data_IF_193961113086
#
_entry.id   IF_193961113086
#
_cell.length_a   1.000
_cell.length_b   1.000
_cell.length_c   1.000
_cell.angle_alpha   90.00
_cell.angle_beta   90.00
_cell.angle_gamma   90.00
#
_symmetry.space_group_name_H-M   'P 1'
#
loop_
_entity.id
_entity.type
_entity.pdbx_description
1 polymer ?
#
# COMPACT_ATOMS: atom_id res chain seq x y z
N UNK A 1 41.77 8.64 20.72
CA UNK A 1 41.95 9.65 21.31
C UNK A 1 42.79 10.20 19.82
N UNK A 2 41.73 11.54 19.13
CA UNK A 2 42.31 12.01 18.31
C UNK A 2 42.80 13.47 18.78
N UNK A 3 44.23 13.73 18.63
CA UNK A 3 44.70 14.75 19.22
C UNK A 3 44.76 16.00 17.82
N UNK A 4 43.82 16.96 17.61
CA UNK A 4 43.65 18.13 17.24
C UNK A 4 44.66 19.05 17.65
N UNK A 5 45.96 19.53 16.57
CA UNK A 5 46.45 20.22 16.82
C UNK A 5 46.24 21.53 16.72
N UNK A 6 45.83 22.48 18.27
CA UNK A 6 45.47 23.73 18.24
C UNK A 6 45.97 23.91 19.80
N UNK A 7 46.58 25.24 20.28
CA UNK A 7 47.24 25.34 21.15
C UNK A 7 45.62 25.30 22.21
N UNK A 8 44.58 26.07 21.85
CA UNK A 8 43.38 26.63 22.47
C UNK A 8 42.28 25.73 22.77
N UNK A 9 42.52 24.62 22.52
CA UNK A 9 41.43 23.40 22.30
C UNK A 9 40.68 23.73 23.32
N UNK A 10 41.28 22.78 24.59
CA UNK A 10 41.16 22.40 25.85
C UNK A 10 39.16 23.89 26.63
N UNK A 11 39.85 24.43 26.61
CA UNK A 11 39.04 25.68 27.70
C UNK A 11 38.01 25.85 26.52
N UNK A 12 37.44 26.10 24.75
CA UNK A 12 36.98 25.76 24.11
C UNK A 12 35.88 24.64 24.09
N UNK A 13 36.61 23.45 24.56
CA UNK A 13 35.84 22.35 24.52
C UNK A 13 35.32 22.12 25.93
N UNK A 14 35.73 22.10 27.39
CA UNK A 14 34.88 22.32 28.71
C UNK A 14 34.24 23.56 28.37
N UNK A 15 33.90 24.69 27.59
CA UNK A 15 32.96 25.75 27.27
C UNK A 15 32.20 25.34 26.88
N UNK A 16 31.76 24.26 25.77
CA UNK A 16 31.06 23.67 24.49
C UNK A 16 30.37 22.70 25.55
N UNK A 17 31.13 21.85 26.85
CA UNK A 17 30.02 20.37 27.43
C UNK A 17 29.66 21.14 28.56
N UNK A 18 29.84 22.25 29.43
CA UNK A 18 29.91 23.17 30.42
C UNK A 18 28.10 23.74 29.86
N UNK A 19 28.32 24.10 28.83
CA UNK A 19 26.77 24.93 27.94
C UNK A 19 25.93 23.45 27.54
N UNK A 20 26.22 22.07 27.26
CA UNK A 20 26.08 21.48 27.17
C UNK A 20 25.00 20.27 28.04
N UNK A 21 25.74 20.50 29.38
CA UNK A 21 25.35 19.75 30.55
C UNK A 21 24.09 21.02 31.35
N UNK A 22 24.22 22.45 30.82
CA UNK A 22 23.15 23.72 31.45
C UNK A 22 22.22 22.79 30.23
N UNK A 23 22.22 22.07 29.71
CA UNK A 23 20.65 21.91 28.77
C UNK A 23 20.41 22.69 27.53
N UNK A 24 21.75 23.29 27.09
CA UNK A 24 21.21 24.14 26.05
C UNK A 24 21.65 23.04 24.51
N UNK A 25 20.74 23.72 23.48
CA UNK A 25 20.58 23.08 22.01
C UNK A 25 22.13 23.23 20.95
N UNK A 26 22.43 22.27 20.49
CA UNK A 26 23.80 22.52 19.59
C UNK A 26 23.55 23.77 19.08
N UNK A 27 22.90 24.49 18.37
CA UNK A 27 22.59 25.92 17.56
C UNK A 27 23.00 27.21 18.30
N UNK A 28 22.27 26.82 19.96
CA UNK A 28 22.48 28.37 20.36
C UNK A 28 23.89 27.49 21.23
N UNK A 29 24.57 26.76 21.38
CA UNK A 29 25.85 26.31 21.53
C UNK A 29 26.64 27.29 20.50
N UNK A 30 26.18 26.66 19.52
CA UNK A 30 27.30 27.71 18.42
C UNK A 30 26.85 29.36 18.52
N UNK A 31 25.87 29.67 18.31
CA UNK A 31 25.72 31.27 18.43
C UNK A 31 26.44 31.39 20.16
N UNK A 32 26.38 30.73 21.36
CA UNK A 32 27.41 31.85 22.92
C UNK A 32 28.75 30.73 21.95
N UNK A 33 29.11 29.80 21.50
CA UNK A 33 30.94 29.94 21.56
C UNK A 33 31.24 30.63 20.32
N UNK A 34 30.30 31.12 19.12
CA UNK A 34 30.49 31.63 17.89
C UNK A 34 32.02 30.24 17.30
N UNK A 35 31.42 29.43 17.45
CA UNK A 35 32.14 28.24 16.77
C UNK A 35 31.66 27.31 15.49
N UNK A 36 32.22 26.80 14.88
CA UNK A 36 31.29 26.25 13.31
C UNK A 36 31.00 25.24 14.10
N UNK A 37 29.58 24.55 14.21
CA UNK A 37 28.80 23.80 14.10
C UNK A 37 29.20 22.01 13.93
N UNK A 38 29.73 21.78 13.24
CA UNK A 38 30.44 20.89 12.40
C UNK A 38 31.61 20.51 14.08
N UNK A 39 32.51 21.67 14.63
CA UNK A 39 33.08 21.48 15.49
C UNK A 39 32.69 21.67 17.03
N UNK A 40 31.38 21.99 16.84
CA UNK A 40 30.51 21.77 18.40
C UNK A 40 30.14 20.13 17.96
N UNK A 41 29.48 19.89 17.15
CA UNK A 41 29.03 18.15 16.79
C UNK A 41 30.29 17.70 16.77
N UNK A 42 31.60 17.37 16.51
CA UNK A 42 33.06 16.43 16.90
C UNK A 42 33.17 16.86 18.08
N UNK A 43 33.32 17.58 18.85
CA UNK A 43 33.39 17.56 19.94
C UNK A 43 32.14 16.88 21.02
N UNK A 44 31.19 17.17 20.90
CA UNK A 44 30.15 16.15 21.95
C UNK A 44 30.16 14.96 21.30
N UNK A 45 30.29 14.64 20.22
CA UNK A 45 29.91 13.25 19.89
C UNK A 45 31.76 12.38 20.70
N UNK A 46 32.64 12.86 20.43
CA UNK A 46 34.11 12.75 21.07
C UNK A 46 34.38 12.41 22.48
N UNK A 47 33.37 12.77 23.54
CA UNK A 47 33.70 13.29 24.73
C UNK A 47 32.38 12.20 25.77
N UNK A 48 31.98 11.33 24.61
CA UNK A 48 31.32 10.28 25.58
C UNK A 48 29.23 10.40 25.78
N UNK A 49 28.79 10.77 24.70
CA UNK A 49 27.23 10.14 24.42
C UNK A 49 26.81 9.55 23.33
N UNK A 50 26.71 8.47 23.10
CA UNK A 50 26.07 8.11 22.12
C UNK A 50 24.72 7.97 21.41
N UNK A 51 24.30 9.19 22.62
CA UNK A 51 22.54 8.98 23.15
C UNK A 51 22.98 11.07 22.59
N UNK A 52 22.77 10.96 21.05
CA UNK A 52 22.76 12.93 20.52
C UNK A 52 21.06 12.49 20.26
N UNK A 53 20.25 12.21 20.77
CA UNK A 53 18.95 12.58 20.07
C UNK A 53 18.75 13.68 20.90
N UNK A 54 17.88 14.87 20.41
CA UNK A 54 17.23 16.08 20.58
C UNK A 54 16.51 15.88 21.81
N UNK A 55 17.00 16.98 22.92
CA UNK A 55 15.81 17.10 24.36
C UNK A 55 14.84 18.14 23.32
N UNK A 56 13.81 18.08 22.84
CA UNK A 56 12.80 18.98 22.82
C UNK A 56 12.12 19.18 23.68
N UNK A 57 12.54 20.23 24.60
CA UNK A 57 11.51 21.08 25.18
C UNK A 57 11.08 22.08 23.72
N UNK A 58 9.91 21.37 23.32
CA UNK A 58 9.03 22.34 22.41
C UNK A 58 7.75 21.23 22.55
N UNK A 59 6.69 21.65 23.60
CA UNK A 59 5.55 21.53 23.56
C UNK A 59 4.87 19.92 22.69
N UNK A 60 5.28 19.10 23.13
CA UNK A 60 4.55 17.77 22.55
C UNK A 60 3.76 17.50 22.92
N UNK A 61 2.49 17.90 23.02
CA UNK A 61 1.03 17.25 24.11
C UNK A 61 1.59 15.79 22.75
N UNK A 62 1.57 14.99 23.93
CA UNK A 62 0.98 13.20 23.47
C UNK A 62 -0.28 13.77 23.01
N UNK A 63 -0.62 13.53 21.55
CA UNK A 63 -1.89 13.75 20.92
C UNK A 63 -2.75 12.81 21.61
N UNK A 64 -3.94 13.60 22.62
CA UNK A 64 -5.07 12.84 23.32
C UNK A 64 -5.48 11.80 22.12
N UNK A 65 -6.44 11.08 23.28
CA UNK A 65 -6.98 9.84 22.57
C UNK A 65 -8.24 10.79 21.04
N UNK A 66 -8.49 11.66 21.91
CA UNK A 66 -9.53 12.07 21.24
C UNK A 66 -9.22 13.11 19.78
N UNK A 67 -7.46 13.33 19.95
CA UNK A 67 -7.25 14.32 19.12
C UNK A 67 -7.07 13.30 17.99
N UNK A 68 -6.39 12.06 18.25
CA UNK A 68 -5.95 10.91 17.35
C UNK A 68 -7.65 10.08 16.79
N UNK A 69 -8.52 10.17 17.35
CA UNK A 69 -9.65 9.83 17.11
C UNK A 69 -10.77 11.02 15.83
N UNK A 70 -10.83 12.05 16.07
CA UNK A 70 -10.87 13.06 15.19
C UNK A 70 -10.02 13.18 13.68
N UNK A 71 -9.10 13.35 13.49
CA UNK A 71 -7.97 12.92 12.97
C UNK A 71 -8.20 11.37 11.70
N UNK A 72 -8.57 10.45 12.79
CA UNK A 72 -8.74 9.37 11.94
C UNK A 72 -10.32 9.14 11.21
N UNK A 73 -11.44 9.69 11.85
CA UNK A 73 -12.26 10.31 11.53
C UNK A 73 -12.16 11.18 10.24
N UNK A 74 -12.10 12.00 10.17
CA UNK A 74 -11.39 12.74 9.09
C UNK A 74 -11.21 11.69 7.97
N UNK A 75 -9.96 11.62 8.43
CA UNK A 75 -9.63 10.37 7.02
C UNK A 75 -10.22 9.47 6.75
N UNK A 76 -10.88 8.83 7.30
CA UNK A 76 -11.79 7.41 7.09
C UNK A 76 -13.11 7.60 5.87
N UNK A 77 -13.78 9.09 6.60
CA UNK A 77 -14.66 10.00 6.08
C UNK A 77 -14.20 10.44 4.57
N UNK A 78 -12.79 11.15 4.18
CA UNK A 78 -12.17 11.53 3.28
C UNK A 78 -12.29 9.89 2.47
N UNK A 79 -11.70 8.85 2.82
CA UNK A 79 -11.68 7.77 2.16
C UNK A 79 -13.01 7.00 1.84
N UNK A 80 -14.02 7.04 2.73
CA UNK A 80 -15.00 6.57 2.04
C UNK A 80 -16.08 7.31 0.98
N UNK A 81 -15.87 8.89 1.38
CA UNK A 81 -16.62 9.45 0.47
C UNK A 81 -15.68 9.26 -1.61
N UNK A 82 -14.91 9.08 -1.21
CA UNK A 82 -14.18 8.92 -2.35
C UNK A 82 -14.56 7.42 -3.12
N UNK A 83 -14.83 6.57 -2.48
CA UNK A 83 -14.94 5.07 -2.84
C UNK A 83 -16.51 5.20 -2.99
N UNK A 84 -17.72 5.71 -1.85
CA UNK A 84 -19.06 5.84 -2.54
C UNK A 84 -19.75 7.07 -2.73
N UNK A 85 -20.16 6.81 -4.44
CA UNK A 85 -20.85 7.59 -4.82
C UNK A 85 -22.05 8.28 -4.50
N UNK A 86 -22.62 7.29 -3.72
CA UNK A 86 -23.58 7.82 -2.89
C UNK A 86 -24.49 7.72 -1.94
N UNK A 87 -23.28 6.87 -0.88
CA UNK A 87 -23.73 6.64 0.83
C UNK A 87 -22.38 6.27 1.51
N UNK A 88 -22.41 7.20 2.33
CA UNK A 88 -21.42 6.75 3.73
C UNK A 88 -21.77 5.72 4.64
N UNK A 89 -22.91 5.19 4.77
CA UNK A 89 -24.07 4.44 5.53
C UNK A 89 -23.45 3.08 5.33
N UNK A 90 -22.95 2.91 4.14
CA UNK A 90 -22.75 1.70 3.51
C UNK A 90 -21.05 0.89 4.60
N UNK A 91 -20.89 1.75 5.28
CA UNK A 91 -18.85 1.57 6.06
C UNK A 91 -18.87 2.16 6.97
N UNK A 92 -20.15 2.79 8.28
CA UNK A 92 -20.08 2.78 8.61
C UNK A 92 -19.95 1.63 10.30
N UNK A 93 -20.72 0.51 9.54
CA UNK A 93 -20.49 -0.75 10.82
C UNK A 93 -19.10 -0.99 10.48
N UNK A 94 -17.96 -0.55 9.42
CA UNK A 94 -16.61 -1.21 9.73
C UNK A 94 -15.31 -0.27 10.85
N UNK A 95 -15.94 1.17 10.83
CA UNK A 95 -15.31 2.33 11.44
C UNK A 95 -15.35 1.82 12.82
N UNK A 96 -16.08 1.58 13.32
CA UNK A 96 -15.70 0.89 14.94
C UNK A 96 -14.57 -0.29 15.29
N UNK A 97 -14.62 -1.39 13.99
CA UNK A 97 -13.76 -2.44 13.81
C UNK A 97 -12.32 -1.42 13.91
N UNK A 98 -12.22 -0.42 12.41
CA UNK A 98 -11.44 0.41 12.15
C UNK A 98 -10.33 0.89 13.67
N UNK A 99 -11.43 1.63 14.13
CA UNK A 99 -10.28 2.00 15.33
C UNK A 99 -9.79 1.65 16.08
N UNK A 100 -10.49 0.02 16.64
CA UNK A 100 -10.08 -1.14 17.52
C UNK A 100 -8.93 -1.14 16.96
N UNK A 101 -9.06 -1.77 15.82
CA UNK A 101 -7.41 -2.35 15.25
C UNK A 101 -6.35 -0.61 15.28
N UNK A 102 -6.50 0.34 14.75
CA UNK A 102 -5.79 1.19 15.09
C UNK A 102 -5.44 1.08 16.09
N UNK A 103 -6.05 1.25 17.34
CA UNK A 103 -5.45 1.49 18.90
C UNK A 103 -4.63 0.59 19.27
N UNK A 104 -4.89 -0.65 18.99
CA UNK A 104 -4.11 -2.14 18.83
C UNK A 104 -2.57 -1.72 18.56
N UNK A 105 -2.65 -1.01 17.31
CA UNK A 105 -1.40 -1.18 16.28
C UNK A 105 -0.63 -0.03 16.81
N UNK A 106 -1.39 1.34 17.41
CA UNK A 106 -0.93 1.99 17.91
C UNK A 106 0.17 1.88 19.34
N UNK A 107 -0.51 0.98 20.19
CA UNK A 107 0.05 0.90 21.49
C UNK A 107 1.36 -0.44 21.08
N UNK A 108 0.88 -1.33 20.18
CA UNK A 108 2.66 -2.16 19.61
C UNK A 108 3.66 -1.07 18.85
N UNK A 109 3.23 -0.09 18.47
CA UNK A 109 4.72 0.60 17.92
C UNK A 109 5.61 1.16 18.68
N UNK A 110 6.72 1.01 18.92
CA UNK A 110 7.76 1.49 20.40
C UNK A 110 7.44 2.89 20.22
N UNK A 111 7.66 3.59 21.38
CA UNK A 111 7.09 4.84 22.28
C UNK A 111 7.82 5.74 21.07
N UNK A 112 7.82 6.15 20.54
CA UNK A 112 8.94 7.23 19.74
C UNK A 112 7.54 8.10 19.89
N UNK A 113 8.87 9.51 19.74
CA UNK A 113 7.90 10.51 20.20
C UNK A 113 7.41 11.47 18.76
N UNK A 114 6.94 10.10 17.98
CA UNK A 114 6.35 10.76 16.65
C UNK A 114 5.97 10.36 16.69
N UNK A 115 3.73 11.18 17.19
CA UNK A 115 2.92 11.10 16.54
C UNK A 115 2.63 12.11 15.59
N UNK A 116 4.24 12.36 14.77
CA UNK A 116 4.32 13.61 13.84
C UNK A 116 4.30 13.15 13.07
N UNK A 117 3.91 11.22 12.42
CA UNK A 117 3.50 10.69 11.17
C UNK A 117 2.42 10.18 11.19
N UNK A 118 1.25 10.49 11.85
CA UNK A 118 0.04 10.36 12.13
C UNK A 118 -0.52 10.24 10.34
N UNK A 119 -0.20 11.59 10.08
CA UNK A 119 -1.19 12.15 8.60
C UNK A 119 -0.02 10.85 7.43
N UNK A 120 0.17 10.81 8.10
CA UNK A 120 1.18 9.14 6.98
C UNK A 120 0.95 7.78 7.39
N UNK A 121 0.54 7.67 8.35
CA UNK A 121 0.00 6.30 8.96
C UNK A 121 -1.50 6.14 8.97
N UNK A 122 -1.94 6.79 9.14
CA UNK A 122 -3.63 6.97 9.28
C UNK A 122 -4.26 7.04 7.50
N UNK A 123 -3.47 7.54 6.77
CA UNK A 123 -4.04 7.17 5.64
C UNK A 123 -3.52 5.80 5.18
N UNK A 124 -2.76 5.14 5.35
CA UNK A 124 -2.20 3.64 5.06
C UNK A 124 -3.17 2.65 5.59
N UNK A 125 -2.93 3.03 7.21
CA UNK A 125 -4.27 2.13 7.75
C UNK A 125 -5.18 1.83 7.34
N UNK A 126 -5.61 2.41 7.23
CA UNK A 126 -7.53 2.58 6.73
C UNK A 126 -7.02 2.74 5.25
N UNK A 127 -6.64 2.42 3.79
CA UNK A 127 -6.40 2.14 3.25
C UNK A 127 -6.17 0.36 3.15
N UNK A 128 -5.01 -0.14 4.22
CA UNK A 128 -4.50 -1.66 4.60
C UNK A 128 -5.98 -1.98 5.14
N UNK A 129 -6.78 -1.51 6.21
CA UNK A 129 -7.51 -1.91 6.68
C UNK A 129 -9.26 -2.28 5.80
N UNK A 130 -9.55 -1.12 5.01
CA UNK A 130 -10.89 -1.22 3.67
C UNK A 130 -10.18 -2.74 2.90
N UNK A 131 -8.98 -2.56 2.35
CA UNK A 131 -8.70 -4.04 1.23
C UNK A 131 -8.62 -5.22 2.71
N UNK A 132 -8.48 -5.39 3.48
CA UNK A 132 -8.32 -6.44 4.64
C UNK A 132 -10.16 -6.90 4.67
N UNK A 133 -11.23 -5.78 5.19
CA UNK A 133 -12.28 -6.00 4.59
C UNK A 133 -12.76 -6.13 2.96
N UNK A 134 -12.12 -6.56 2.20
CA UNK A 134 -12.78 -6.75 0.95
C UNK A 134 -13.02 -5.74 -0.05
N UNK A 135 -12.90 -4.43 0.48
CA UNK A 135 -13.58 -3.22 -0.17
C UNK A 135 -11.89 -3.06 -0.75
N UNK A 136 -12.18 -2.68 -2.35
CA UNK A 136 -11.54 -2.16 -3.37
C UNK A 136 -10.88 -1.18 -3.40
N UNK A 137 -9.91 -0.73 -2.69
CA UNK A 137 -9.36 0.95 -2.52
C UNK A 137 -8.08 0.75 -3.65
N UNK A 138 -8.10 1.55 -4.44
CA UNK A 138 -6.67 1.67 -5.52
C UNK A 138 -5.34 2.41 -4.48
N UNK A 139 -4.27 1.97 -4.82
CA UNK A 139 -2.87 2.69 -4.74
C UNK A 139 -3.06 4.48 -4.65
N UNK A 140 -3.24 4.30 -6.23
CA UNK A 140 -3.49 5.65 -7.13
C UNK A 140 -4.58 6.85 -5.82
N UNK A 141 -5.92 6.14 -5.21
CA UNK A 141 -6.31 6.55 -4.41
C UNK A 141 -5.88 7.13 -3.03
N UNK A 142 -4.91 6.23 -2.32
CA UNK A 142 -3.81 6.32 -1.54
C UNK A 142 -3.06 7.21 -1.61
N UNK A 143 -2.55 7.55 -3.02
CA UNK A 143 -1.18 8.61 -2.83
C UNK A 143 -2.17 10.09 -3.27
N UNK A 144 -3.14 10.36 -3.89
CA UNK A 144 -4.16 11.30 -4.08
C UNK A 144 -4.34 11.95 -2.66
N UNK A 145 -5.08 10.93 -2.03
CA UNK A 145 -5.44 10.96 -0.37
C UNK A 145 -4.43 11.85 0.19
N UNK A 146 -3.44 10.85 0.72
CA UNK A 146 -1.70 10.89 1.57
C UNK A 146 -0.94 12.70 1.09
N UNK A 147 -1.35 12.85 0.07
CA UNK A 147 0.47 13.89 -0.82
C UNK A 147 1.20 12.56 -1.00
N UNK A 148 1.38 11.62 -0.55
CA UNK A 148 2.37 10.55 -0.81
C UNK A 148 2.92 10.33 -2.14
N UNK A 149 4.20 9.88 -2.03
CA UNK A 149 4.70 9.52 -3.87
C UNK A 149 4.48 7.77 -3.32
N UNK A 150 4.44 6.88 -4.56
CA UNK A 150 4.44 5.48 -4.46
C UNK A 150 5.32 4.57 -3.09
N UNK A 151 6.36 5.30 -3.85
CA UNK A 151 7.97 4.32 -2.68
C UNK A 151 7.53 4.71 -1.49
N UNK A 152 7.05 6.22 -0.97
CA UNK A 152 6.13 6.24 0.15
C UNK A 152 5.61 5.11 1.10
N UNK A 153 4.56 5.15 0.12
CA UNK A 153 2.96 4.51 0.12
C UNK A 153 3.47 3.23 0.63
N UNK A 154 4.69 2.16 -0.56
CA UNK A 154 5.19 1.52 -0.04
C UNK A 154 5.62 1.09 1.12
N UNK A 155 6.61 1.74 1.50
CA UNK A 155 7.40 1.59 2.70
C UNK A 155 6.60 1.67 4.43
N UNK A 156 5.53 2.69 4.01
CA UNK A 156 4.54 2.90 5.24
C UNK A 156 3.61 1.32 5.72
N UNK A 157 3.45 0.60 4.07
CA UNK A 157 2.12 -0.04 4.02
C UNK A 157 3.31 -1.57 4.78
N UNK A 158 4.87 -1.91 4.47
CA UNK A 158 5.80 -2.57 4.87
C UNK A 158 5.37 -2.28 6.49
N UNK A 159 5.19 -1.56 6.82
CA UNK A 159 5.05 -0.91 8.64
C UNK A 159 4.09 -1.76 9.05
N UNK A 160 2.93 -1.18 8.23
CA UNK A 160 1.53 -1.42 8.84
C UNK A 160 1.24 -2.95 8.65
N UNK A 161 1.51 -3.58 7.43
CA UNK A 161 1.34 -5.11 6.91
C UNK A 161 1.06 -5.89 7.93
N UNK A 162 2.49 -6.00 8.56
CA UNK A 162 2.93 -6.97 9.99
C UNK A 162 1.21 -6.84 10.61
N UNK A 163 0.63 -6.22 10.81
CA UNK A 163 -0.33 -6.37 11.51
C UNK A 163 -2.03 -6.65 11.11
N UNK A 164 -1.89 -6.58 10.00
CA UNK A 164 -2.58 -7.12 9.23
C UNK A 164 -2.50 -8.69 8.64
N UNK A 165 -2.42 -9.50 9.35
CA UNK A 165 -2.15 -11.34 9.37
C UNK A 165 -3.27 -11.88 8.54
N UNK A 166 -4.20 -11.10 8.42
CA UNK A 166 -5.66 -11.75 7.52
C UNK A 166 -5.23 -11.22 6.19
N UNK A 167 -4.85 -10.11 5.91
CA UNK A 167 -4.76 -9.48 4.62
C UNK A 167 -3.76 -10.23 3.87
N UNK A 168 -2.91 -10.66 4.73
CA UNK A 168 -1.83 -11.76 4.26
C UNK A 168 -1.95 -13.36 4.06
N UNK A 169 -2.95 -14.09 4.54
CA UNK A 169 -2.96 -15.00 5.17
C UNK A 169 -4.65 -15.06 3.95
N UNK A 170 -4.96 -14.58 3.09
CA UNK A 170 -6.49 -14.66 2.44
C UNK A 170 -6.24 -15.06 1.61
N UNK A 171 -7.26 -16.43 0.94
CA UNK A 171 -6.97 -16.97 0.01
C UNK A 171 -7.30 -16.15 -1.29
N UNK A 172 -6.37 -15.53 -1.89
CA UNK A 172 -6.14 -14.03 -2.78
C UNK A 172 -7.32 -15.83 -4.44
N UNK A 173 -6.88 -16.76 -4.10
CA UNK A 173 -7.76 -17.19 -5.32
C UNK A 173 -9.36 -17.06 -4.88
N UNK A 174 -10.19 -17.44 -3.83
CA UNK A 174 -11.13 -17.37 -3.51
C UNK A 174 -11.79 -15.89 -3.63
N UNK A 175 -11.13 -14.76 -3.73
CA UNK A 175 -10.84 -13.28 -3.47
C UNK A 175 -11.29 -13.42 -4.58
N UNK A 176 -10.46 -13.57 -5.96
CA UNK A 176 -10.54 -13.36 -7.26
C UNK A 176 -11.67 -14.30 -7.66
N UNK A 177 -12.00 -15.72 -7.41
CA UNK A 177 -13.65 -16.24 -7.99
C UNK A 177 -14.68 -15.25 -7.09
N UNK A 178 -14.23 -14.65 -6.26
CA UNK A 178 -15.86 -14.03 -5.71
C UNK A 178 -16.27 -12.84 -6.56
N UNK A 179 -15.07 -11.97 -6.87
CA UNK A 179 -15.45 -10.94 -7.68
C UNK A 179 -15.44 -11.65 -9.22
N UNK A 180 -15.19 -13.04 -9.85
CA UNK A 180 -16.25 -13.40 -11.32
C UNK A 180 -17.09 -13.49 -10.80
N UNK A 181 -17.82 -14.06 -10.01
CA UNK A 181 -19.16 -14.46 -9.32
C UNK A 181 -20.07 -13.42 -9.45
N UNK A 182 -19.67 -11.98 -9.03
CA UNK A 182 -20.44 -11.05 -8.59
C UNK A 182 -20.19 -10.25 -10.54
N UNK A 183 -19.29 -10.88 -11.20
CA UNK A 183 -19.59 -10.31 -13.06
C UNK A 183 -20.28 -11.39 -13.37
N UNK A 184 -20.62 -12.70 -13.22
CA UNK A 184 -21.69 -13.51 -13.13
C UNK A 184 -22.90 -13.32 -12.80
N UNK A 185 -23.05 -12.89 -11.89
CA UNK A 185 -24.53 -12.57 -11.31
C UNK A 185 -24.93 -11.41 -12.07
N UNK A 186 -24.07 -10.23 -12.27
CA UNK A 186 -24.44 -8.56 -12.64
C UNK A 186 -25.12 -8.80 -14.29
N UNK A 187 -24.18 -9.81 -15.01
CA UNK A 187 -24.61 -9.93 -16.09
C UNK A 187 -24.99 -11.49 -16.64
N UNK A 188 -25.79 -12.14 -15.88
CA UNK A 188 -26.36 -13.16 -16.18
C UNK A 188 -25.81 -14.05 -16.89
N UNK A 189 -24.24 -14.37 -16.58
CA UNK A 189 -23.31 -15.29 -17.45
C UNK A 189 -24.01 -16.64 -16.93
N UNK A 190 -23.98 -18.09 -17.68
CA UNK A 190 -24.43 -19.14 -17.40
C UNK A 190 -23.00 -19.84 -16.37
N UNK A 191 -23.42 -20.90 -16.16
CA UNK A 191 -22.75 -21.67 -15.03
C UNK A 191 -21.15 -21.63 -15.56
N UNK A 192 -21.51 -22.08 -16.68
CA UNK A 192 -20.31 -22.37 -17.56
C UNK A 192 -19.01 -21.28 -17.38
N UNK A 193 -19.64 -20.33 -17.30
CA UNK A 193 -18.89 -18.95 -17.39
C UNK A 193 -17.54 -19.01 -16.12
N UNK A 194 -18.60 -19.63 -14.91
CA UNK A 194 -17.62 -19.82 -14.02
C UNK A 194 -16.80 -20.57 -13.61
N UNK A 195 -17.08 -22.32 -13.97
CA UNK A 195 -16.63 -23.07 -13.72
C UNK A 195 -15.65 -23.30 -14.76
N UNK A 196 -14.95 -22.50 -16.09
CA UNK A 196 -14.28 -22.09 -16.83
C UNK A 196 -13.28 -21.34 -16.22
N UNK A 197 -13.78 -19.98 -15.67
CA UNK A 197 -13.25 -18.97 -14.85
C UNK A 197 -11.92 -20.02 -13.91
N UNK A 198 -12.58 -20.79 -13.05
CA UNK A 198 -12.10 -21.54 -11.89
C UNK A 198 -11.13 -22.41 -12.43
N UNK A 199 -11.40 -23.17 -13.47
CA UNK A 199 -10.27 -23.74 -14.17
C UNK A 199 -8.75 -23.09 -14.89
N UNK A 200 -9.30 -21.45 -15.11
CA UNK A 200 -8.37 -21.03 -15.81
C UNK A 200 -7.45 -20.13 -14.82
N UNK A 201 -8.39 -19.50 -13.88
CA UNK A 201 -7.60 -19.53 -12.28
C UNK A 201 -6.52 -20.53 -11.94
N UNK A 202 -7.07 -21.63 -11.82
CA UNK A 202 -6.35 -22.27 -11.15
C UNK A 202 -4.86 -22.87 -11.95
N UNK A 203 -5.44 -22.83 -12.92
CA UNK A 203 -3.80 -23.48 -14.12
C UNK A 203 -2.83 -22.63 -14.50
N UNK A 204 -3.71 -20.55 -14.21
CA UNK A 204 -2.23 -19.42 -14.70
C UNK A 204 -2.51 -19.10 -13.27
N UNK A 205 -2.90 -19.95 -12.32
CA UNK A 205 -2.51 -18.31 -10.71
C UNK A 205 -1.12 -18.04 -10.73
N UNK A 206 0.11 -19.24 -10.70
CA UNK A 206 1.48 -19.23 -11.32
C UNK A 206 1.94 -17.67 -11.79
N UNK A 207 1.31 -17.58 -12.93
CA UNK A 207 1.41 -16.68 -13.75
C UNK A 207 1.23 -15.22 -13.40
N UNK A 208 -0.36 -15.14 -13.11
CA UNK A 208 -0.93 -13.89 -12.91
C UNK A 208 -0.96 -13.20 -11.49
N UNK A 209 -0.42 -14.21 -10.40
CA UNK A 209 -0.65 -13.74 -8.87
C UNK A 209 0.35 -12.65 -8.53
N UNK A 210 0.99 -12.06 -9.22
CA UNK A 210 1.45 -10.65 -9.07
C UNK A 210 1.30 -9.53 -9.24
N UNK A 211 -0.10 -9.31 -9.10
CA UNK A 211 -0.86 -8.34 -9.81
C UNK A 211 -2.22 -7.68 -8.48
N UNK A 212 -2.50 -6.85 -8.61
CA UNK A 212 -4.02 -6.69 -7.89
C UNK A 212 -5.31 -7.64 -8.30
N UNK A 213 -6.30 -8.42 -7.14
CA UNK A 213 -6.80 -9.38 -7.67
C UNK A 213 -7.57 -8.66 -8.48
N UNK A 214 -8.38 -7.61 -8.45
CA UNK A 214 -9.18 -6.93 -10.04
C UNK A 214 -8.78 -7.12 -11.19
N UNK A 215 -7.30 -7.28 -11.27
CA UNK A 215 -6.79 -7.31 -12.56
C UNK A 215 -6.33 -8.54 -13.29
N UNK A 216 -6.18 -9.53 -11.91
CA UNK A 216 -6.36 -11.05 -11.97
C UNK A 216 -7.89 -11.39 -12.47
N UNK A 217 -9.45 -10.73 -11.41
CA UNK A 217 -10.12 -11.01 -11.86
C UNK A 217 -10.87 -10.54 -13.10
N UNK A 218 -10.20 -9.46 -13.62
CA UNK A 218 -10.95 -9.32 -14.76
C UNK A 218 -10.34 -9.92 -16.01
N UNK A 219 -9.00 -9.94 -16.44
CA UNK A 219 -8.09 -11.14 -16.77
C UNK A 219 -8.85 -12.52 -16.94
N UNK A 220 -8.93 -12.79 -15.57
CA UNK A 220 -9.90 -14.71 -15.87
C UNK A 220 -11.16 -14.79 -16.19
N UNK A 221 -11.95 -13.56 -16.33
CA UNK A 221 -13.44 -13.20 -16.61
C UNK A 221 -13.34 -13.11 -18.16
N UNK A 222 -12.20 -12.60 -18.64
CA UNK A 222 -11.59 -12.09 -20.01
C UNK A 222 -11.82 -13.23 -20.99
N UNK A 223 -10.81 -14.01 -20.34
CA UNK A 223 -10.88 -15.57 -20.84
C UNK A 223 -11.94 -16.16 -20.66
N UNK A 224 -12.07 -15.93 -19.35
CA UNK A 224 -14.12 -16.98 -19.44
C UNK A 224 -14.68 -16.77 -20.33
N UNK A 225 -14.99 -15.38 -20.68
CA UNK A 225 -15.96 -14.82 -21.84
C UNK A 225 -15.90 -15.35 -23.10
N UNK A 226 -13.96 -15.58 -23.56
CA UNK A 226 -13.99 -16.55 -24.65
C UNK A 226 -13.99 -17.51 -24.75
N UNK A 227 -14.42 -18.36 -23.60
CA UNK A 227 -14.54 -19.83 -23.70
C UNK A 227 -15.88 -20.19 -23.85
N UNK A 228 -16.73 -19.21 -23.64
CA UNK A 228 -18.05 -19.52 -23.36
C UNK A 228 -18.71 -18.56 -25.04
N UNK A 229 -18.36 -18.03 -25.94
CA UNK A 229 -18.49 -17.35 -26.92
C UNK A 229 -18.73 -16.35 -26.48
N UNK A 230 -19.14 -15.74 -25.20
CA UNK A 230 -20.04 -14.65 -24.94
C UNK A 230 -20.01 -13.75 -25.82
N UNK A 231 -20.89 -12.74 -26.38
CA UNK A 231 -20.74 -11.71 -27.04
C UNK A 231 -20.92 -10.20 -25.80
N UNK A 232 -20.89 -10.49 -24.99
CA UNK A 232 -20.54 -10.03 -23.52
C UNK A 232 -19.09 -9.01 -23.70
N UNK A 233 -18.79 -7.50 -23.93
CA UNK A 233 -17.92 -7.03 -24.26
C UNK A 233 -16.65 -7.15 -23.20
N UNK A 234 -15.90 -7.10 -23.20
CA UNK A 234 -14.61 -7.14 -22.05
C UNK A 234 -14.67 -6.04 -21.64
N UNK A 235 -14.70 -4.74 -22.27
CA UNK A 235 -14.91 -2.82 -21.80
C UNK A 235 -15.69 -3.41 -20.36
N UNK A 236 -16.96 -3.97 -20.63
CA UNK A 236 -18.29 -3.59 -19.72
C UNK A 236 -17.91 -4.82 -18.51
N UNK A 237 -16.65 -5.40 -18.67
CA UNK A 237 -16.65 -6.55 -17.63
C UNK A 237 -15.60 -5.39 -16.32
N UNK A 238 -14.88 -4.51 -17.41
CA UNK A 238 -13.28 -3.47 -17.01
C UNK A 238 -14.19 -2.53 -16.35
N UNK A 239 -14.92 -1.87 -16.80
CA UNK A 239 -16.28 -0.97 -15.95
C UNK A 239 -16.59 -1.31 -14.68
N UNK A 240 -17.06 -2.49 -14.84
CA UNK A 240 -17.37 -3.58 -13.31
C UNK A 240 -16.81 -3.70 -12.65
N UNK A 241 -15.45 -3.91 -12.78
CA UNK A 241 -14.80 -4.19 -11.77
C UNK A 241 -13.33 -2.94 -11.30
N UNK A 242 -13.48 -2.27 -12.52
CA UNK A 242 -12.53 -0.64 -12.21
C UNK A 242 -11.23 -0.81 -12.85
N UNK A 243 -11.12 -1.43 -13.76
CA UNK A 243 -9.56 -1.76 -14.19
C UNK A 243 -10.00 -0.77 -15.41
N UNK A 244 -9.08 -0.79 -16.53
CA UNK A 244 -8.68 -0.90 -17.43
C UNK A 244 -8.48 -1.68 -18.64
N UNK A 245 -8.97 -2.06 -19.70
CA UNK A 245 -8.58 -2.67 -20.71
C UNK A 245 -7.05 -3.19 -21.10
N UNK A 246 -6.22 -1.70 -20.66
CA UNK A 246 -4.96 -2.18 -21.21
C UNK A 246 -4.28 -3.32 -19.78
N UNK A 247 -4.64 -2.89 -18.92
CA UNK A 247 -4.55 -3.50 -17.85
C UNK A 247 -4.17 -5.33 -17.80
N UNK A 248 -5.79 -5.29 -18.98
CA UNK A 248 -5.72 -6.65 -19.14
C UNK A 248 -4.58 -7.55 -20.66
N UNK A 249 -4.76 -6.67 -21.20
CA UNK A 249 -4.02 -6.65 -22.36
C UNK A 249 -2.14 -6.94 -21.70
N UNK A 250 -1.84 -5.93 -21.16
CA UNK A 250 -0.67 -6.23 -20.29
C UNK A 250 -0.51 -7.27 -19.73
N UNK A 251 -1.39 -8.10 -19.28
CA UNK A 251 -1.30 -9.03 -18.27
C UNK A 251 -1.31 -10.44 -19.19
N UNK A 252 -2.27 -10.54 -20.24
CA UNK A 252 -2.20 -11.38 -20.78
C UNK A 252 -1.13 -11.42 -22.20
N UNK A 253 -0.28 -10.28 -22.50
CA UNK A 253 1.14 -10.18 -23.18
C UNK A 253 2.22 -10.64 -22.27
N UNK A 254 2.38 -10.29 -21.42
CA UNK A 254 3.48 -10.11 -20.23
C UNK A 254 4.08 -10.81 -19.77
N UNK A 255 2.81 -11.48 -19.31
CA UNK A 255 2.48 -12.48 -17.72
C UNK A 255 1.76 -14.24 -18.23
N UNK A 256 0.96 -13.91 -19.57
CA UNK A 256 0.89 -14.98 -20.12
C UNK A 256 1.37 -15.80 -20.76
N UNK A 257 1.38 -15.03 -22.01
CA UNK A 257 1.79 -15.24 -23.56
C UNK A 257 3.25 -15.38 -23.76
N UNK A 258 3.64 -14.36 -23.39
CA UNK A 258 5.15 -14.75 -22.74
C UNK A 258 5.53 -15.48 -22.43
N UNK A 259 5.34 -15.96 -21.11
CA UNK A 259 5.54 -17.40 -20.41
C UNK A 259 5.29 -18.96 -20.66
N UNK A 260 4.01 -18.47 -22.25
CA UNK A 260 3.75 -19.72 -23.13
C UNK A 260 4.76 -19.62 -24.09
N UNK A 261 5.98 -18.95 -24.58
CA UNK A 261 6.28 -18.78 -25.62
C UNK A 261 5.44 -18.34 -26.88
N UNK A 262 3.99 -17.89 -26.62
CA UNK A 262 3.59 -17.06 -27.58
C UNK A 262 3.34 -16.21 -28.19
N UNK A 263 3.90 -15.82 -29.05
CA UNK A 263 4.35 -14.28 -29.89
C UNK A 263 3.07 -13.48 -31.17
N UNK A 264 3.45 -12.55 -31.39
CA UNK A 264 2.21 -11.77 -32.61
C UNK A 264 1.35 -11.04 -31.59
N UNK A 265 0.92 -10.94 -30.44
CA UNK A 265 -0.04 -10.02 -29.67
C UNK A 265 0.31 -8.59 -29.30
N UNK A 266 -0.82 -8.03 -30.57
CA UNK A 266 -0.99 -6.34 -30.32
C UNK A 266 -2.22 -6.21 -30.16
N UNK A 267 -3.44 -7.07 -30.15
CA UNK A 267 -4.89 -6.31 -29.27
C UNK A 267 -5.46 -7.99 -29.08
N UNK A 268 -6.98 -7.79 -28.14
CA UNK A 268 -7.59 -8.71 -28.04
C UNK A 268 -8.35 -9.77 -28.91
N UNK A 269 -9.03 -8.55 -29.94
CA UNK A 269 -9.49 -9.06 -30.90
C UNK A 269 -8.76 -9.95 -31.46
N UNK A 270 -7.76 -9.78 -32.22
CA UNK A 270 -6.84 -10.65 -32.88
C UNK A 270 -6.43 -11.64 -32.02
N UNK A 271 -6.27 -11.55 -30.65
CA UNK A 271 -5.73 -12.35 -29.72
C UNK A 271 -6.63 -13.64 -29.50
N UNK A 272 -8.03 -13.49 -29.75
CA UNK A 272 -9.25 -14.01 -29.73
C UNK A 272 -8.77 -15.80 -30.27
N UNK A 273 -8.32 -15.88 -31.61
CA UNK A 273 -8.32 -16.85 -31.99
C UNK A 273 -7.06 -18.11 -31.33
N UNK A 274 -6.00 -17.15 -31.29
CA UNK A 274 -4.99 -17.75 -30.57
C UNK A 274 -4.97 -17.98 -28.94
N UNK A 275 -5.73 -17.41 -28.10
CA UNK A 275 -6.31 -17.71 -26.91
C UNK A 275 -7.66 -18.84 -26.44
N UNK A 276 -8.01 -18.82 -28.23
CA UNK A 276 -8.84 -20.01 -27.67
C UNK A 276 -8.15 -21.34 -27.77
N UNK A 277 -7.65 -21.20 -29.54
CA UNK A 277 -6.63 -22.75 -29.45
C UNK A 277 -5.66 -23.21 -28.83
N UNK A 278 -4.47 -22.00 -28.50
CA UNK A 278 -3.16 -22.35 -27.50
C UNK A 278 -3.36 -22.25 -26.16
N UNK A 279 -4.68 -21.66 -25.77
CA UNK A 279 -4.35 -21.42 -24.37
C UNK A 279 -5.74 -22.07 -23.64
N UNK A 280 -6.66 -21.85 -24.30
CA UNK A 280 -8.21 -22.40 -23.42
C UNK A 280 -8.12 -23.61 -23.94
N UNK A 281 -8.33 -24.20 -24.98
CA UNK A 281 -8.08 -25.24 -25.35
C UNK A 281 -8.03 -26.28 -24.73
N UNK A 282 -6.70 -26.30 -24.44
CA UNK A 282 -6.24 -27.17 -23.45
C UNK A 282 -6.14 -26.69 -21.68
N UNK A 283 -7.18 -25.79 -21.40
CA UNK A 283 -7.53 -25.92 -20.13
C UNK A 283 -8.95 -25.76 -19.68
N UNK A 284 -9.88 -25.62 -20.79
CA UNK A 284 -11.52 -25.95 -20.57
C UNK A 284 -11.71 -26.74 -21.52
N UNK A 285 -11.02 -27.67 -22.28
CA UNK A 285 -11.70 -28.39 -23.56
C UNK A 285 -11.99 -27.98 -24.51
N UNK A 286 -12.51 -26.70 -24.91
CA UNK A 286 -12.83 -26.23 -25.97
C UNK A 286 -12.47 -26.15 -27.47
N UNK A 287 -12.82 -27.36 -28.27
CA UNK A 287 -12.58 -27.58 -29.48
C UNK A 287 -13.09 -26.52 -30.05
N UNK A 288 -12.13 -25.88 -30.89
CA UNK A 288 -12.56 -24.73 -32.07
C UNK A 288 -13.58 -24.87 -33.18
#
# INVERSE_FOLDING_TARGET
MLELKFPNNQEKVGNILKLRKSGKTILKIKEITSLPLSLVKKVLIVEGKENLKPSPRLSSSLLTKGEILAQFGEWYYRFVNELSTNSTAKFEHLRGKAIKILFQILDELPKSPSYKHLNRILPVFIFSFLRANTIDVSISLLQNLSGMDRHKCFQALKRINGTFPEYIKRDRKQVVLGKVRMIKVFYGLDSRFFENATKILQRFWEFLCNTGDNIIAGTIAALALLSVHSNLPVLRVCEKIGISQSAIIYQLRNKLLKRLNITGFKTFRQAKKVLTSEVLEKVVGIKS
#
